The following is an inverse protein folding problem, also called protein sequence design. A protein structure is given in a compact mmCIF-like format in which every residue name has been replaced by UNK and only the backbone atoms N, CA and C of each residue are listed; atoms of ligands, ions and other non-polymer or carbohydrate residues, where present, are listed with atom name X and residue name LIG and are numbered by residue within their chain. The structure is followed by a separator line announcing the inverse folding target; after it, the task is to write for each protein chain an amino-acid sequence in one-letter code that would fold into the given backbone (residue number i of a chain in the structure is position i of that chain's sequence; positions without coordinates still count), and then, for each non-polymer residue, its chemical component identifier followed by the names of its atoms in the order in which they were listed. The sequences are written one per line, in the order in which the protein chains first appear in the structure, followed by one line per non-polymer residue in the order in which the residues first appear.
data_IF_117152663714
#
_entry.id   IF_117152663714
#
_cell.length_a   1.000
_cell.length_b   1.000
_cell.length_c   1.000
_cell.angle_alpha   90.00
_cell.angle_beta   90.00
_cell.angle_gamma   90.00
#
_symmetry.space_group_name_H-M   'P 1'
#
loop_
_entity.id
_entity.type
_entity.pdbx_description
1 polymer ?
#
# COMPACT_ATOMS: atom_id res chain seq x y z
N UNK A 1 0.42 -46.21 16.10
CA UNK A 1 -0.26 -45.74 14.87
C UNK A 1 -0.31 -44.27 14.88
N UNK A 2 0.38 -43.67 13.27
CA UNK A 2 0.79 -42.32 13.17
C UNK A 2 -0.73 -41.28 13.35
N UNK A 3 -0.88 -41.15 14.06
CA UNK A 3 -2.71 -40.88 13.89
C UNK A 3 -2.19 -39.55 12.24
N UNK A 4 -3.70 -39.15 11.41
CA UNK A 4 -3.64 -38.83 10.31
C UNK A 4 -3.39 -37.43 10.26
N UNK A 5 -2.09 -37.02 9.09
CA UNK A 5 -1.99 -35.89 8.75
C UNK A 5 -3.78 -34.78 8.25
N UNK A 6 -3.96 -34.13 9.41
CA UNK A 6 -5.35 -33.46 9.01
C UNK A 6 -4.94 -32.19 7.88
N UNK A 7 -6.02 -32.09 6.91
CA UNK A 7 -5.56 -30.60 5.71
C UNK A 7 -4.73 -29.36 6.72
N UNK A 8 -4.19 -28.95 6.09
CA UNK A 8 -3.71 -27.62 6.99
C UNK A 8 -4.57 -26.64 6.55
N UNK A 9 -4.92 -26.31 5.71
CA UNK A 9 -6.15 -25.88 5.39
C UNK A 9 -7.28 -25.50 6.58
N UNK A 10 -7.57 -26.64 6.76
CA UNK A 10 -8.59 -26.82 8.31
C UNK A 10 -8.13 -26.26 9.36
N UNK A 11 -6.29 -26.65 9.42
CA UNK A 11 -5.62 -25.75 10.79
C UNK A 11 -5.97 -24.26 10.69
N UNK A 12 -5.17 -23.80 9.59
CA UNK A 12 -5.45 -21.97 9.06
C UNK A 12 -7.42 -21.75 9.26
N UNK A 13 -8.17 -22.70 8.91
CA UNK A 13 -9.53 -21.90 8.99
C UNK A 13 -9.84 -22.12 10.24
N UNK A 14 -9.34 -22.89 11.46
CA UNK A 14 -9.88 -22.75 13.09
C UNK A 14 -8.95 -22.37 13.65
N UNK A 15 -7.69 -21.64 13.23
CA UNK A 15 -6.76 -20.73 13.86
C UNK A 15 -7.33 -19.85 13.68
N UNK A 16 -7.65 -18.92 12.65
CA UNK A 16 -8.56 -17.66 12.53
C UNK A 16 -9.64 -17.38 12.63
N UNK A 17 -10.83 -18.80 12.77
CA UNK A 17 -11.95 -18.56 13.51
C UNK A 17 -11.77 -18.43 15.24
N UNK A 18 -10.61 -19.25 15.54
CA UNK A 18 -10.33 -18.79 16.61
C UNK A 18 -9.66 -17.31 17.39
N UNK A 19 -9.36 -17.13 16.60
CA UNK A 19 -8.38 -15.64 16.46
C UNK A 19 -9.44 -14.58 16.15
N UNK A 20 -11.01 -14.45 15.42
CA UNK A 20 -12.01 -13.72 15.19
C UNK A 20 -12.67 -13.57 16.13
N UNK A 21 -12.67 -14.80 17.07
CA UNK A 21 -14.06 -14.82 18.12
C UNK A 21 -12.85 -14.30 19.58
N UNK A 22 -11.98 -14.42 19.56
CA UNK A 22 -11.16 -14.68 20.74
C UNK A 22 -10.10 -13.78 20.93
N UNK A 23 -9.54 -13.17 20.17
CA UNK A 23 -8.34 -12.30 19.82
C UNK A 23 -7.00 -13.65 19.74
N UNK A 24 -6.02 -12.52 19.48
CA UNK A 24 -4.56 -13.19 19.70
C UNK A 24 -4.02 -13.59 20.87
N UNK A 25 -4.82 -14.03 21.87
CA UNK A 25 -4.42 -14.55 23.63
C UNK A 25 -4.97 -15.60 23.10
N UNK A 26 -5.81 -15.82 22.73
CA UNK A 26 -6.39 -16.93 22.46
C UNK A 26 -5.88 -18.54 21.43
N UNK A 27 -5.64 -17.67 20.53
CA UNK A 27 -4.61 -18.08 19.71
C UNK A 27 -3.16 -19.43 20.28
N UNK A 28 -3.46 -20.57 21.08
CA UNK A 28 -2.20 -20.82 21.91
C UNK A 28 -2.10 -22.11 20.60
N UNK A 29 -0.91 -22.76 20.43
CA UNK A 29 -0.56 -24.13 20.40
C UNK A 29 -1.41 -25.33 20.60
N UNK A 30 -1.63 -24.65 22.22
CA UNK A 30 -2.51 -26.15 22.85
C UNK A 30 -3.57 -26.30 22.78
N UNK A 31 -4.08 -24.99 22.42
CA UNK A 31 -5.52 -24.85 22.52
C UNK A 31 -6.08 -25.26 21.19
N UNK A 32 -5.44 -24.62 20.05
CA UNK A 32 -5.68 -25.21 18.57
C UNK A 32 -5.53 -26.73 18.54
N UNK A 33 -4.55 -27.64 19.03
CA UNK A 33 -4.25 -28.83 18.87
C UNK A 33 -5.24 -29.52 19.68
N UNK A 34 -6.00 -28.69 20.72
CA UNK A 34 -7.39 -29.85 21.52
C UNK A 34 -8.31 -29.39 20.54
N UNK A 35 -8.60 -28.49 20.16
CA UNK A 35 -9.81 -28.24 19.22
C UNK A 35 -9.51 -29.09 18.07
N UNK A 36 -8.67 -29.29 17.37
CA UNK A 36 -8.28 -30.22 16.28
C UNK A 36 -8.47 -31.62 16.54
N UNK A 37 -8.26 -32.06 17.66
CA UNK A 37 -8.45 -33.78 18.33
C UNK A 37 -7.02 -33.82 18.05
N UNK A 38 -5.75 -33.46 17.83
CA UNK A 38 -4.66 -34.03 17.34
C UNK A 38 -3.76 -33.35 18.60
N UNK A 39 -2.32 -33.86 18.64
CA UNK A 39 -1.09 -33.28 19.35
C UNK A 39 -0.54 -32.36 19.23
N UNK A 40 -0.07 -31.45 20.13
CA UNK A 40 0.68 -30.53 19.96
C UNK A 40 1.67 -30.40 19.14
N UNK A 41 2.65 -31.89 19.02
CA UNK A 41 3.97 -32.44 18.47
C UNK A 41 3.40 -32.11 16.52
N UNK A 42 2.12 -33.00 16.41
CA UNK A 42 1.21 -32.92 15.36
C UNK A 42 1.01 -31.57 14.89
N UNK A 43 0.84 -30.70 15.38
CA UNK A 43 0.41 -29.57 14.88
C UNK A 43 1.88 -28.83 14.55
N UNK A 44 2.71 -28.71 15.54
CA UNK A 44 4.20 -28.43 14.96
C UNK A 44 5.26 -29.18 14.03
N UNK A 45 4.77 -29.94 13.95
CA UNK A 45 5.12 -30.57 12.50
C UNK A 45 4.35 -30.55 11.22
N UNK A 46 3.15 -29.71 11.79
CA UNK A 46 2.18 -29.42 10.00
C UNK A 46 2.45 -27.53 9.84
N UNK A 47 2.63 -26.55 10.72
CA UNK A 47 2.52 -25.63 10.97
C UNK A 47 3.73 -24.73 11.51
N UNK A 48 4.76 -25.14 11.91
CA UNK A 48 5.76 -24.80 12.96
C UNK A 48 5.36 -24.26 14.24
N UNK A 49 5.86 -23.40 14.54
CA UNK A 49 5.69 -22.06 15.99
C UNK A 49 4.61 -21.46 15.50
N UNK A 50 3.46 -20.91 16.68
CA UNK A 50 2.93 -20.34 16.81
C UNK A 50 2.89 -18.98 15.83
N UNK A 51 4.35 -18.23 15.79
CA UNK A 51 4.85 -17.00 14.84
C UNK A 51 4.34 -17.60 13.36
N UNK A 52 5.56 -18.65 13.30
CA UNK A 52 5.23 -19.00 11.97
C UNK A 52 4.05 -19.77 11.00
N UNK A 53 2.81 -19.62 12.20
CA UNK A 53 1.29 -19.95 11.60
C UNK A 53 0.74 -18.39 11.69
N UNK A 54 0.93 -17.23 12.22
CA UNK A 54 0.31 -16.38 12.26
C UNK A 54 1.13 -15.74 10.87
N UNK A 55 2.25 -15.91 11.09
CA UNK A 55 3.09 -15.16 9.55
C UNK A 55 2.18 -15.63 8.28
N UNK A 56 1.75 -17.33 8.12
CA UNK A 56 0.99 -17.74 7.46
C UNK A 56 0.19 -17.41 7.13
N UNK A 57 -0.81 -17.59 8.33
CA UNK A 57 -2.35 -16.94 8.43
C UNK A 57 -2.51 -15.26 7.65
N UNK A 58 -1.49 -14.42 8.53
CA UNK A 58 -1.18 -12.93 7.50
C UNK A 58 -1.44 -13.15 6.22
N UNK A 59 -0.44 -14.04 5.43
CA UNK A 59 0.29 -14.07 3.81
C UNK A 59 -0.81 -14.78 3.09
N UNK A 60 -1.63 -15.57 3.85
CA UNK A 60 -2.68 -16.58 3.43
C UNK A 60 -4.34 -15.04 3.04
N UNK A 61 -3.89 -14.39 4.14
CA UNK A 61 -5.39 -13.41 4.04
C UNK A 61 -5.25 -12.73 2.81
N UNK A 62 -3.79 -11.98 3.19
CA UNK A 62 -3.40 -11.24 2.14
C UNK A 62 -3.17 -11.60 0.50
N UNK A 63 -3.16 -12.62 0.39
CA UNK A 63 -3.06 -13.14 -0.68
C UNK A 63 -4.28 -13.96 -1.32
N UNK A 64 -5.63 -13.79 -0.56
CA UNK A 64 -6.45 -14.05 -1.08
C UNK A 64 -7.62 -12.73 -1.21
N UNK A 65 -6.90 -11.48 -0.69
CA UNK A 65 -7.54 -10.03 -1.18
C UNK A 65 -7.82 -10.09 -2.31
N UNK A 66 -9.73 -10.10 -2.54
CA UNK A 66 -10.20 -9.54 -3.89
C UNK A 66 -10.20 -8.21 -3.73
N UNK A 67 -9.13 -7.96 -4.32
CA UNK A 67 -9.17 -6.18 -4.37
C UNK A 67 -10.02 -5.83 -5.94
N UNK A 68 -11.27 -6.02 -6.18
CA UNK A 68 -11.01 -6.00 -7.30
C UNK A 68 -10.98 -4.51 -7.73
N UNK A 69 -10.42 -4.59 -9.02
CA UNK A 69 -9.77 -3.23 -9.44
C UNK A 69 -10.80 -2.28 -10.53
N UNK A 70 -11.69 -0.90 -10.34
CA UNK A 70 -12.67 -0.61 -10.40
C UNK A 70 -12.15 1.19 -11.40
N UNK A 71 -11.63 1.27 -12.63
CA UNK A 71 -11.53 2.55 -13.05
C UNK A 71 -12.78 2.84 -12.69
N UNK A 72 -12.82 4.87 -12.22
CA UNK A 72 -13.53 5.37 -12.21
C UNK A 72 -13.35 6.44 -13.27
N UNK A 73 -14.16 7.48 -13.15
CA UNK A 73 -14.22 8.78 -13.71
C UNK A 73 -12.89 9.55 -14.02
N UNK A 74 -12.04 9.44 -12.66
CA UNK A 74 -10.84 9.71 -12.72
C UNK A 74 -9.80 9.11 -11.64
N UNK A 75 -8.50 9.14 -11.59
CA UNK A 75 -7.46 8.43 -11.14
C UNK A 75 -7.72 8.67 -9.38
N UNK A 76 -7.90 9.51 -9.14
CA UNK A 76 -7.98 9.96 -7.55
C UNK A 76 -9.21 9.53 -6.76
N UNK A 77 -10.24 9.18 -8.03
CA UNK A 77 -11.59 8.49 -7.19
C UNK A 77 -11.66 6.84 -7.45
N UNK A 78 -10.88 5.86 -8.39
CA UNK A 78 -9.99 4.76 -8.72
C UNK A 78 -9.06 4.72 -7.23
N UNK A 79 -8.30 5.57 -7.06
CA UNK A 79 -6.86 5.42 -5.84
C UNK A 79 -7.93 5.33 -4.92
N UNK A 80 -8.91 6.10 -4.52
CA UNK A 80 -9.38 6.13 -3.01
C UNK A 80 -10.16 4.67 -2.89
N UNK A 81 -10.99 4.56 -4.24
CA UNK A 81 -11.93 3.11 -4.41
C UNK A 81 -11.02 2.28 -3.42
N UNK A 82 -9.92 2.44 -4.20
CA UNK A 82 -8.95 0.59 -4.27
C UNK A 82 -8.35 0.65 -2.33
N UNK A 83 -7.74 2.05 -1.89
CA UNK A 83 -7.42 2.04 -0.83
C UNK A 83 -8.41 1.66 0.45
N UNK A 84 -9.91 2.16 0.37
CA UNK A 84 -11.04 2.06 0.40
C UNK A 84 -11.75 0.35 0.48
N UNK A 85 -11.14 -0.40 -0.39
CA UNK A 85 -11.53 -1.49 -0.08
C UNK A 85 -10.47 -2.55 0.48
N UNK A 86 -9.38 -2.15 0.24
CA UNK A 86 -7.60 -2.78 0.97
C UNK A 86 -8.42 -2.30 2.53
N UNK A 87 -8.73 -1.04 3.03
CA UNK A 87 -9.37 -1.06 4.34
C UNK A 87 -10.53 -1.64 4.74
N UNK A 88 -11.32 -1.47 4.39
CA UNK A 88 -12.54 -2.82 4.58
C UNK A 88 -12.45 -4.31 4.76
N UNK A 89 -10.93 -4.37 3.78
CA UNK A 89 -10.56 -5.74 3.79
C UNK A 89 -9.83 -6.36 4.94
N UNK A 90 -8.54 -5.26 5.30
CA UNK A 90 -8.01 -5.21 6.84
C UNK A 90 -8.95 -5.50 7.60
N UNK A 91 -10.18 -5.00 7.75
CA UNK A 91 -11.14 -5.10 9.60
C UNK A 91 -12.30 -5.81 8.82
N UNK A 92 -12.20 -6.78 7.83
CA UNK A 92 -12.78 -8.08 7.80
C UNK A 92 -12.34 -9.10 9.33
N UNK A 93 -10.73 -9.29 9.77
CA UNK A 93 -9.97 -10.15 10.63
C UNK A 93 -9.35 -8.71 11.38
N UNK A 94 -10.02 -8.10 12.20
CA UNK A 94 -9.15 -7.39 13.04
C UNK A 94 -8.15 -7.36 13.91
N UNK A 95 -8.37 -8.75 14.40
CA UNK A 95 -7.06 -9.23 15.30
C UNK A 95 -5.62 -9.89 14.36
N UNK A 96 -6.09 -10.07 12.95
CA UNK A 96 -5.22 -10.88 12.44
C UNK A 96 -4.86 -9.77 11.55
N UNK A 97 -5.39 -8.27 11.56
CA UNK A 97 -4.52 -7.05 10.87
C UNK A 97 -3.64 -6.59 12.12
N UNK A 98 -4.59 -6.70 13.42
CA UNK A 98 -3.23 -6.39 14.42
C UNK A 98 -1.57 -6.90 14.65
N UNK A 99 -1.74 -7.86 14.03
CA UNK A 99 -0.65 -9.04 14.28
C UNK A 99 0.37 -8.80 12.66
N UNK A 100 -0.17 -8.41 11.67
CA UNK A 100 0.44 -7.42 10.55
C UNK A 100 2.05 -6.79 11.55
N UNK A 101 2.73 -7.59 10.31
CA UNK A 101 4.65 -6.97 10.28
C UNK A 101 4.49 -6.00 9.12
N UNK A 102 5.53 -4.77 9.31
CA UNK A 102 6.07 -4.02 8.15
C UNK A 102 6.38 -4.95 6.71
N UNK A 103 6.80 -6.05 7.65
CA UNK A 103 6.97 -7.45 6.02
C UNK A 103 5.59 -7.77 5.33
N UNK A 104 4.89 -7.88 5.92
CA UNK A 104 3.63 -8.34 4.98
C UNK A 104 3.00 -7.45 4.20
N UNK A 105 3.05 -6.28 4.19
CA UNK A 105 3.14 -5.27 3.09
C UNK A 105 3.59 -5.48 1.83
N UNK A 106 4.70 -6.13 1.66
CA UNK A 106 4.91 -6.77 0.15
C UNK A 106 4.13 -7.47 -0.35
N UNK A 107 3.32 -8.40 0.38
CA UNK A 107 2.14 -9.07 -0.23
C UNK A 107 1.12 -8.78 -0.63
N UNK A 108 0.55 -6.88 -0.53
CA UNK A 108 0.01 -5.77 -0.60
C UNK A 108 0.11 -5.81 -2.27
N UNK A 109 1.51 -5.68 -2.09
CA UNK A 109 2.20 -4.63 -3.35
C UNK A 109 1.78 -5.78 -4.61
N UNK A 110 1.41 -6.79 -4.47
CA UNK A 110 1.08 -7.42 -5.86
C UNK A 110 -0.24 -7.01 -5.85
N UNK A 111 -0.99 -6.72 -5.38
CA UNK A 111 -2.36 -5.45 -5.98
C UNK A 111 -1.93 -4.19 -6.51
N UNK A 112 -0.87 -4.07 -6.31
CA UNK A 112 -0.47 -2.06 -6.65
C UNK A 112 -0.30 -2.16 -8.29
N UNK A 113 -0.14 -3.04 -9.36
CA UNK A 113 0.11 -2.86 -10.56
C UNK A 113 -0.66 -2.34 -11.28
N UNK A 114 -2.30 -2.04 -10.94
CA UNK A 114 -3.42 -2.06 -11.45
C UNK A 114 -3.63 -0.41 -11.24
N UNK A 115 -3.67 0.16 -10.09
CA UNK A 115 -3.50 1.44 -9.56
C UNK A 115 -1.97 2.23 -10.05
N UNK A 116 -1.02 1.77 -10.04
CA UNK A 116 0.07 2.03 -10.82
C UNK A 116 -0.01 2.47 -12.50
N UNK A 117 -0.67 1.48 -12.91
CA UNK A 117 -0.62 1.70 -14.45
C UNK A 117 -2.15 2.69 -14.60
N UNK A 118 -2.91 2.70 -13.96
CA UNK A 118 -3.97 4.14 -13.83
C UNK A 118 -3.40 5.41 -13.49
N UNK A 119 -2.28 5.57 -12.62
CA UNK A 119 -1.78 6.80 -12.05
C UNK A 119 -0.93 6.61 -13.64
N UNK A 120 -0.52 6.19 -14.17
CA UNK A 120 0.94 6.53 -15.70
C UNK A 120 -0.72 6.91 -16.37
N UNK A 121 -1.69 6.01 -16.71
CA UNK A 121 -2.63 6.89 -17.96
C UNK A 121 -3.03 8.26 -17.92
N UNK A 122 -3.12 8.86 -16.70
CA UNK A 122 -2.94 10.51 -15.96
C UNK A 122 -2.04 11.37 -16.45
N UNK A 123 -0.45 10.78 -16.75
CA UNK A 123 0.46 11.48 -17.35
C UNK A 123 1.14 11.65 -16.26
N UNK A 124 1.28 11.11 -14.79
CA UNK A 124 1.88 11.16 -13.83
C UNK A 124 3.46 10.45 -14.11
N UNK A 125 4.53 10.73 -13.80
CA UNK A 125 5.51 10.25 -14.31
C UNK A 125 5.92 9.26 -13.45
N UNK A 126 6.49 7.90 -14.12
CA UNK A 126 6.15 6.77 -13.26
C UNK A 126 6.80 6.37 -11.79
N UNK A 127 7.92 7.30 -11.66
CA UNK A 127 8.60 7.12 -10.30
C UNK A 127 7.81 7.99 -9.42
N UNK A 128 7.40 8.71 -9.83
CA UNK A 128 5.93 9.45 -8.72
C UNK A 128 4.45 8.45 -8.42
N UNK A 129 4.25 7.98 -9.54
CA UNK A 129 3.33 7.36 -9.43
C UNK A 129 3.25 6.27 -8.43
N UNK A 130 4.75 5.20 -8.70
CA UNK A 130 5.24 4.35 -8.03
C UNK A 130 4.91 4.91 -6.04
N UNK A 131 6.16 6.05 -6.18
CA UNK A 131 6.20 6.52 -5.02
C UNK A 131 4.61 6.53 -4.36
N UNK A 132 3.62 7.22 -4.95
CA UNK A 132 2.19 7.12 -4.74
C UNK A 132 1.55 6.32 -4.11
N UNK A 133 1.34 5.05 -5.06
CA UNK A 133 1.15 3.78 -4.95
C UNK A 133 1.91 3.45 -3.07
N UNK A 134 2.78 3.35 -2.93
CA UNK A 134 3.26 2.90 -1.85
C UNK A 134 3.20 4.03 -0.77
N UNK A 135 2.99 4.96 -0.91
CA UNK A 135 2.74 5.80 0.24
C UNK A 135 1.08 5.09 0.62
N UNK A 136 0.37 5.05 -0.73
CA UNK A 136 -1.59 4.55 -0.24
C UNK A 136 -1.49 3.76 0.59
N UNK A 137 -0.53 2.50 0.32
CA UNK A 137 -0.59 1.31 0.74
C UNK A 137 -0.36 1.33 2.51
N UNK A 138 0.90 1.85 2.33
CA UNK A 138 1.66 2.45 3.68
C UNK A 138 0.14 3.31 5.00
N UNK A 139 0.18 4.37 4.15
CA UNK A 139 -1.34 4.53 5.04
C UNK A 139 -2.31 3.86 5.26
N UNK A 140 -2.99 2.99 4.13
CA UNK A 140 -3.99 2.30 4.34
C UNK A 140 -3.58 1.13 5.81
N UNK A 141 -2.56 0.50 5.42
CA UNK A 141 -1.99 -1.17 6.57
C UNK A 141 -2.02 -0.03 7.43
N UNK A 142 -1.00 1.45 7.96
CA UNK A 142 -0.79 1.35 9.57
C UNK A 142 -2.16 2.16 10.07
N UNK A 143 -3.14 3.40 9.06
CA UNK A 143 -4.16 3.63 9.45
C UNK A 143 -5.02 2.23 10.12
N UNK A 144 -5.43 1.39 9.38
CA UNK A 144 -6.02 -0.07 9.52
C UNK A 144 -5.60 -0.45 10.97
N UNK A 145 -4.04 -0.51 10.91
CA UNK A 145 -3.67 -0.98 12.34
C UNK A 145 -3.99 -0.75 13.53
N UNK A 146 -3.91 0.71 13.26
CA UNK A 146 -3.98 1.96 14.63
C UNK A 146 -5.50 1.75 14.75
N UNK A 147 -6.48 1.66 14.15
CA UNK A 147 -7.56 1.53 14.10
C UNK A 147 -8.33 0.16 14.98
N UNK A 148 -8.15 -0.87 14.57
CA UNK A 148 -8.42 -2.42 15.63
C UNK A 148 -7.77 -1.67 16.58
N UNK A 149 -6.33 -1.64 16.72
CA UNK A 149 -5.88 -1.46 17.63
C UNK A 149 -6.96 -0.46 19.40
N UNK A 150 -7.05 0.27 18.39
CA UNK A 150 -8.18 1.59 19.29
C UNK A 150 -9.69 0.98 19.59
N UNK A 151 -9.58 -0.22 19.02
CA UNK A 151 -10.99 -0.85 19.42
C UNK A 151 -10.87 -1.46 20.26
N UNK A 152 -9.64 -2.59 20.37
CA UNK A 152 -8.96 -3.49 21.32
C UNK A 152 -8.76 -3.33 22.81
N UNK A 153 -8.02 -2.20 22.76
CA UNK A 153 -7.68 -1.13 24.14
C UNK A 153 -8.29 -0.64 24.79
N UNK A 154 -8.29 -1.43 26.27
CA UNK A 154 -9.21 -0.76 27.00
C UNK A 154 -9.68 0.74 26.93
N UNK A 155 -10.66 1.11 27.07
CA UNK A 155 -10.72 2.51 26.78
C UNK A 155 -10.35 3.77 28.64
N UNK A 156 -9.08 4.10 27.89
CA UNK A 156 -8.21 4.82 29.49
C UNK A 156 -9.37 6.41 29.63
N UNK A 157 -9.76 6.28 28.65
CA UNK A 157 -10.18 8.06 28.24
C UNK A 157 -11.69 8.27 27.84
N UNK A 158 -12.51 9.08 29.06
CA UNK A 158 -13.91 9.72 28.18
C UNK A 158 -13.54 10.37 26.84
N UNK A 159 -12.43 10.27 25.92
CA UNK A 159 -12.35 10.91 24.74
C UNK A 159 -11.76 9.75 23.69
N UNK A 160 -11.90 8.45 23.82
CA UNK A 160 -11.71 7.58 22.80
C UNK A 160 -12.64 7.00 21.92
N UNK A 161 -13.93 7.64 22.28
CA UNK A 161 -14.91 7.36 21.21
C UNK A 161 -15.13 8.65 20.18
N UNK A 162 -14.68 9.46 20.89
CA UNK A 162 -14.71 10.99 19.44
C UNK A 162 -13.10 11.01 18.98
N UNK A 163 -12.18 10.38 19.55
CA UNK A 163 -10.85 9.54 18.69
C UNK A 163 -11.03 8.73 17.53
N UNK A 164 -11.48 7.54 18.35
CA UNK A 164 -11.88 6.45 16.84
C UNK A 164 -12.86 7.30 15.61
N UNK A 165 -13.96 8.05 16.44
CA UNK A 165 -14.54 8.56 15.27
C UNK A 165 -13.78 9.76 14.27
N UNK A 166 -12.58 10.35 14.70
CA UNK A 166 -11.91 11.13 14.01
C UNK A 166 -10.85 10.54 13.60
N UNK A 167 -10.32 9.19 13.78
CA UNK A 167 -9.42 8.68 13.05
C UNK A 167 -9.96 8.32 11.33
N UNK A 168 -11.24 7.38 11.95
CA UNK A 168 -12.34 6.56 11.21
C UNK A 168 -12.51 8.30 9.62
N UNK A 169 -12.70 8.99 10.24
CA UNK A 169 -13.25 10.32 8.76
C UNK A 169 -12.19 11.08 8.49
N UNK A 170 -10.79 10.75 9.22
CA UNK A 170 -9.53 11.11 8.93
C UNK A 170 -9.19 10.52 7.82
N UNK A 171 -9.58 9.03 7.25
CA UNK A 171 -8.83 8.39 6.58
C UNK A 171 -8.94 8.51 5.09
N UNK A 172 -10.12 9.28 4.85
CA UNK A 172 -10.14 9.46 3.67
C UNK A 172 -9.94 10.70 2.94
N UNK A 173 -9.57 11.98 4.11
CA UNK A 173 -9.19 13.23 3.81
C UNK A 173 -7.44 12.55 3.70
N UNK A 174 -6.91 11.65 4.19
CA UNK A 174 -5.50 11.52 4.55
C UNK A 174 -5.52 11.45 2.97
N UNK A 175 -6.04 9.88 2.53
CA UNK A 175 -5.70 9.80 0.86
C UNK A 175 -5.34 10.88 -0.27
N UNK A 176 -6.48 11.48 0.06
CA UNK A 176 -7.24 12.99 -1.09
C UNK A 176 -6.08 14.11 -0.74
N UNK A 177 -4.87 13.92 0.36
CA UNK A 177 -4.01 14.73 0.49
C UNK A 177 -2.89 14.45 -0.23
N UNK A 178 -2.79 13.00 0.04
CA UNK A 178 -1.36 12.48 -0.85
C UNK A 178 -2.07 12.73 -2.01
N UNK A 179 -2.80 12.43 -3.14
CA UNK A 179 -2.92 12.26 -4.39
C UNK A 179 -3.06 13.66 -4.76
N UNK A 180 -3.50 14.65 -4.07
CA UNK A 180 -3.56 16.19 -4.52
C UNK A 180 -2.25 16.72 -4.52
N UNK A 181 -1.36 16.21 -3.61
CA UNK A 181 0.30 16.53 -3.02
C UNK A 181 0.74 16.16 -4.53
N UNK A 182 0.39 14.33 -5.11
CA UNK A 182 0.94 14.07 -6.20
C UNK A 182 0.43 14.56 -7.59
N UNK A 183 -0.10 14.93 -7.52
CA UNK A 183 -0.96 15.89 -9.01
C UNK A 183 -0.21 17.35 -9.00
N UNK A 184 0.11 18.32 -8.06
CA UNK A 184 0.89 19.19 -8.28
C UNK A 184 2.25 19.04 -8.50
N UNK A 185 2.85 18.07 -7.94
CA UNK A 185 3.92 18.13 -7.78
C UNK A 185 4.53 17.20 -9.12
N UNK A 186 3.20 16.60 -10.13
CA UNK A 186 3.21 16.00 -11.52
C UNK A 186 3.28 17.13 -12.66
N UNK A 187 2.61 18.30 -12.02
CA UNK A 187 2.44 19.24 -12.70
C UNK A 187 3.60 20.66 -12.73
N UNK A 188 4.03 20.38 -11.60
CA UNK A 188 5.27 21.37 -11.41
C UNK A 188 6.43 20.74 -12.12
N UNK A 189 6.46 19.32 -12.27
CA UNK A 189 7.68 18.79 -13.30
C UNK A 189 7.77 19.18 -14.82
N UNK A 190 6.21 19.30 -15.28
CA UNK A 190 6.01 19.15 -16.49
C UNK A 190 6.39 20.70 -16.68
N UNK A 191 6.18 21.67 -15.68
CA UNK A 191 6.50 22.85 -15.86
C UNK A 191 7.56 23.53 -16.35
N UNK A 192 8.45 22.51 -15.12
CA UNK A 192 9.90 23.10 -15.22
C UNK A 192 10.31 22.57 -16.53
N UNK A 193 10.12 21.42 -16.96
CA UNK A 193 10.83 20.82 -18.31
C UNK A 193 10.28 21.84 -19.45
N UNK A 194 9.04 22.15 -19.87
CA UNK A 194 8.83 23.37 -20.65
C UNK A 194 9.57 24.45 -21.01
N UNK A 195 9.45 25.03 -19.45
CA UNK A 195 10.59 26.41 -19.20
C UNK A 195 12.08 25.92 -19.59
N UNK A 196 12.59 25.13 -19.60
CA UNK A 196 14.22 24.69 -19.67
C UNK A 196 14.23 24.08 -21.16
N UNK A 197 12.95 23.18 -21.82
CA UNK A 197 12.88 23.53 -23.60
C UNK A 197 13.26 24.76 -23.91
N UNK A 198 12.11 25.71 -23.71
CA UNK A 198 11.85 26.55 -24.53
C UNK A 198 13.63 27.89 -24.06
N UNK A 199 14.19 27.57 -23.10
CA UNK A 199 15.68 28.29 -22.79
C UNK A 199 16.66 28.00 -23.44
N UNK A 200 17.14 26.41 -24.04
CA UNK A 200 17.37 25.62 -25.00
C UNK A 200 17.61 26.21 -26.22
N UNK A 201 16.14 26.33 -26.54
CA UNK A 201 15.55 26.62 -28.15
C UNK A 201 16.07 28.53 -28.24
N UNK A 202 15.88 29.38 -27.17
CA UNK A 202 15.96 30.65 -27.44
C UNK A 202 17.65 30.97 -27.47
N UNK A 203 18.79 30.16 -26.55
CA UNK A 203 19.89 30.34 -27.12
C UNK A 203 20.44 29.61 -28.35
N UNK A 204 19.71 28.53 -28.65
CA UNK A 204 20.11 27.84 -30.23
C UNK A 204 19.60 29.37 -31.62
N UNK A 205 19.24 30.15 -31.05
CA UNK A 205 18.85 31.35 -32.20
C UNK A 205 19.85 32.44 -32.06
N UNK A 206 20.53 32.20 -31.30
CA UNK A 206 21.79 33.92 -31.15
C UNK A 206 22.86 33.03 -31.66
N UNK A 207 23.17 32.67 -32.82
CA UNK A 207 23.94 32.46 -33.68
C UNK A 207 23.95 33.24 -34.91
N UNK A 208 24.97 34.30 -35.44
CA UNK A 208 25.72 34.95 -35.86
C UNK A 208 25.72 36.19 -36.51
N UNK A 209 26.03 37.23 -36.19
CA UNK A 209 26.39 37.85 -37.31
C UNK A 209 27.58 37.79 -37.90
N UNK A 210 27.33 37.65 -39.52
CA UNK A 210 28.25 37.27 -40.07
C UNK A 210 29.25 38.82 -40.32
N UNK A 211 30.99 38.66 -39.92
CA UNK A 211 31.63 39.74 -40.17
C UNK A 211 32.08 39.66 -41.50
N UNK A 212 31.15 40.59 -41.89
CA UNK A 212 31.58 40.83 -43.71
C UNK A 212 33.05 41.43 -43.54
N UNK A 213 34.52 40.86 -43.85
CA UNK A 213 36.17 41.32 -44.22
C UNK A 213 35.70 41.87 -45.52
N UNK A 214 35.45 43.04 -45.65
CA UNK A 214 36.34 44.46 -46.81
C UNK A 214 37.24 44.26 -47.05
N UNK A 215 37.81 43.19 -48.26
CA UNK A 215 39.45 42.93 -48.59
C UNK A 215 39.14 44.54 -49.81
N UNK A 216 39.49 45.37 -49.87
CA UNK A 216 39.75 46.83 -50.28
C UNK A 216 41.43 46.52 -50.63
N UNK A 217 41.48 46.52 -52.23
CA UNK A 217 42.67 46.50 -53.16
C UNK A 217 43.16 47.79 -53.19
N UNK A 218 44.29 48.03 -53.14
CA UNK A 218 45.07 48.89 -53.48
C UNK A 218 46.23 48.67 -54.40
N UNK A 219 46.20 48.66 -55.44
CA UNK A 219 47.02 48.39 -56.40
C UNK A 219 48.28 49.31 -56.50
N UNK A 220 49.22 49.61 -57.41
CA UNK A 220 50.33 50.80 -57.47
C UNK A 220 51.36 50.29 -57.30
N UNK A 221 51.65 50.74 -59.02
CA UNK A 221 53.34 50.82 -59.43
C UNK A 221 54.19 49.41 -59.47
#
# INVERSE_FOLDING_TARGET
MAKPLIPVELIYERALALLDSEGSGALTTRRLAAELKISTRTLYQQVGSREQLIRALVSRHLSQLKLDFHDHEDWEATALHWCTALHEALHAHPFLTELMTIDDRNAVMAYVDELVNATLREGIPRKLAVECCRALVNLTINHSIVEVRGIHEPKLSRNSAAESDRIEKNFPMSVRWILAGVRQEAESTTRGRRRSAGAVHRRGKRRDPVAVISTAGTGGC
#
